data_IF_233853716473
#
_entry.id   IF_233853716473
#
_cell.length_a   1.000
_cell.length_b   1.000
_cell.length_c   1.000
_cell.angle_alpha   90.00
_cell.angle_beta   90.00
_cell.angle_gamma   90.00
#
_symmetry.space_group_name_H-M   'P 1'
#
loop_
_entity.id
_entity.type
_entity.pdbx_description
1 polymer ?
#
# COMPACT_ATOMS: atom_id res chain seq x y z
N UNK A 1 0.81 9.16 -27.51
CA UNK A 1 1.88 8.86 -26.48
C UNK A 1 1.98 10.77 -25.43
N UNK A 2 1.88 11.67 -26.47
CA UNK A 2 2.27 12.99 -25.82
C UNK A 2 0.87 13.64 -25.22
N UNK A 3 -0.05 12.77 -25.94
CA UNK A 3 -1.33 13.57 -25.38
C UNK A 3 -1.97 12.85 -24.43
N UNK A 4 -1.79 12.29 -23.69
CA UNK A 4 -1.67 11.45 -22.91
C UNK A 4 -1.80 12.17 -21.45
N UNK A 5 -0.84 13.12 -21.66
CA UNK A 5 -0.19 13.78 -20.26
C UNK A 5 -0.73 14.87 -19.92
N UNK A 6 -1.75 15.29 -20.90
CA UNK A 6 -2.30 16.84 -21.05
C UNK A 6 -4.14 16.30 -20.29
N UNK A 7 -4.18 15.28 -20.35
CA UNK A 7 -5.56 14.91 -18.97
C UNK A 7 -5.04 14.85 -17.63
N UNK A 8 -3.94 14.91 -17.67
CA UNK A 8 -3.61 14.96 -16.04
C UNK A 8 -3.65 16.06 -15.77
N UNK A 9 -3.66 17.53 -16.31
CA UNK A 9 -3.70 18.41 -15.60
C UNK A 9 -4.99 18.50 -15.25
N UNK A 10 -6.57 18.12 -16.31
CA UNK A 10 -7.34 18.46 -15.43
C UNK A 10 -7.87 17.38 -14.49
N UNK A 11 -7.08 16.30 -14.08
CA UNK A 11 -7.77 15.71 -12.87
C UNK A 11 -7.88 16.64 -11.55
N UNK A 12 -8.66 16.02 -10.56
CA UNK A 12 -8.36 16.88 -9.64
C UNK A 12 -7.27 16.41 -8.92
N UNK A 13 -6.72 16.84 -7.74
CA UNK A 13 -6.02 16.20 -6.81
C UNK A 13 -6.22 14.94 -6.24
N UNK A 14 -7.11 15.01 -5.45
CA UNK A 14 -7.83 13.33 -5.48
C UNK A 14 -7.21 12.36 -6.31
N UNK A 15 -7.81 12.22 -7.52
CA UNK A 15 -7.38 12.19 -8.88
C UNK A 15 -5.46 11.56 -9.08
N UNK A 16 -4.86 12.49 -9.00
CA UNK A 16 -4.03 12.84 -9.34
C UNK A 16 -3.13 11.99 -8.34
N UNK A 17 -3.41 12.11 -6.54
CA UNK A 17 -2.86 11.54 -5.69
C UNK A 17 -2.47 10.09 -5.44
N UNK A 18 -4.15 9.39 -6.29
CA UNK A 18 -4.72 8.53 -5.89
C UNK A 18 -3.93 7.75 -7.36
N UNK A 19 -3.39 8.13 -8.39
CA UNK A 19 -2.50 7.74 -9.85
C UNK A 19 -1.55 7.68 -8.48
N UNK A 20 -0.78 8.74 -8.15
CA UNK A 20 0.91 8.78 -7.70
C UNK A 20 0.96 7.16 -6.71
N UNK A 21 -0.23 6.86 -5.68
CA UNK A 21 -0.17 6.35 -4.56
C UNK A 21 -0.17 4.65 -5.74
N UNK A 22 -0.84 4.42 -6.71
CA UNK A 22 -0.76 3.33 -7.18
C UNK A 22 0.63 3.13 -7.98
N UNK A 23 1.32 3.95 -8.90
CA UNK A 23 2.35 3.96 -9.33
C UNK A 23 3.06 3.71 -8.44
N UNK A 24 3.02 4.11 -7.20
CA UNK A 24 4.23 3.45 -6.43
C UNK A 24 4.13 2.13 -5.60
N UNK A 25 2.88 1.96 -5.33
CA UNK A 25 2.59 0.51 -5.26
C UNK A 25 3.11 -0.47 -6.35
N UNK A 26 2.81 -0.03 -7.31
CA UNK A 26 3.29 -0.79 -8.32
C UNK A 26 4.59 -1.29 -8.57
N UNK A 27 5.35 -0.08 -8.34
CA UNK A 27 6.43 -0.32 -8.30
C UNK A 27 8.10 -1.38 -6.71
N UNK A 28 6.97 -0.66 -6.04
CA UNK A 28 6.74 -1.63 -4.52
C UNK A 28 7.00 -3.15 -4.95
N UNK A 29 5.52 -3.23 -5.45
CA UNK A 29 5.45 -4.75 -5.59
C UNK A 29 6.32 -5.37 -6.91
N UNK A 30 6.87 -5.14 -7.90
CA UNK A 30 7.93 -5.22 -8.57
C UNK A 30 8.62 -5.63 -7.45
N UNK A 31 9.28 -4.96 -7.26
CA UNK A 31 10.89 -4.48 -6.71
C UNK A 31 10.87 -5.72 -5.47
N UNK A 32 9.84 -6.07 -5.05
CA UNK A 32 9.50 -7.01 -3.64
C UNK A 32 9.18 -8.50 -4.18
N UNK A 33 8.38 -8.47 -5.34
CA UNK A 33 8.83 -10.16 -6.51
C UNK A 33 9.48 -10.93 -5.81
N UNK A 34 11.11 -10.56 -6.03
CA UNK A 34 11.66 -11.90 -5.51
C UNK A 34 11.83 -12.44 -4.61
N UNK A 35 11.17 -11.72 -3.30
CA UNK A 35 10.86 -12.17 -2.39
C UNK A 35 9.59 -12.68 -1.79
N UNK A 36 9.03 -13.28 -2.59
CA UNK A 36 7.58 -13.60 -2.90
C UNK A 36 6.69 -12.41 -1.32
N UNK A 37 7.05 -11.55 -1.69
CA UNK A 37 5.95 -10.57 -1.01
C UNK A 37 5.21 -9.83 -1.50
N UNK A 38 3.21 -10.60 -1.27
CA UNK A 38 2.35 -10.08 -1.85
C UNK A 38 1.97 -8.11 -1.15
N UNK A 39 1.59 -7.49 -1.69
CA UNK A 39 1.09 -6.27 -1.32
C UNK A 39 0.70 -6.17 0.04
N UNK A 40 -0.35 -7.11 0.65
CA UNK A 40 -0.67 -7.16 2.18
C UNK A 40 0.81 -7.63 3.24
N UNK A 41 1.44 -8.23 2.56
CA UNK A 41 2.40 -8.58 3.20
C UNK A 41 3.54 -7.80 3.63
N UNK A 42 4.29 -7.11 2.53
CA UNK A 42 4.97 -6.28 2.54
C UNK A 42 4.46 -5.10 3.26
N UNK A 43 3.47 -4.38 3.26
CA UNK A 43 2.65 -3.31 3.66
C UNK A 43 3.01 -3.49 5.16
N UNK A 44 2.32 -4.64 5.51
CA UNK A 44 2.25 -5.05 6.80
C UNK A 44 3.29 -5.04 7.66
N UNK A 45 4.72 -5.46 6.80
CA UNK A 45 5.64 -5.86 7.45
C UNK A 45 6.38 -4.43 7.13
N UNK A 46 5.82 -3.44 6.52
CA UNK A 46 6.77 -2.07 6.21
C UNK A 46 6.12 -1.28 7.70
N UNK A 47 4.93 -1.62 8.12
CA UNK A 47 4.18 -0.75 8.47
C UNK A 47 4.18 -1.44 10.01
N UNK A 48 4.41 -2.51 10.12
CA UNK A 48 5.08 -2.73 11.91
C UNK A 48 6.85 -2.34 12.07
N UNK A 49 7.68 -2.46 11.11
CA UNK A 49 9.06 -1.76 11.30
C UNK A 49 8.64 -0.10 11.37
N UNK A 50 8.04 0.32 11.48
CA UNK A 50 7.10 1.94 11.19
C UNK A 50 6.56 2.14 12.24
N UNK A 51 6.17 1.21 13.06
CA UNK A 51 5.36 1.97 14.12
C UNK A 51 5.62 1.34 15.44
N UNK A 52 7.03 -0.08 15.16
CA UNK A 52 8.24 -0.33 16.37
C UNK A 52 7.53 -1.55 17.05
N UNK A 53 7.86 -1.67 18.26
CA UNK A 53 7.42 -3.00 19.15
C UNK A 53 5.75 -2.99 19.77
N UNK A 54 5.67 -3.69 20.23
CA UNK A 54 4.23 -3.51 20.88
C UNK A 54 3.36 -3.17 20.65
N UNK A 55 2.68 -2.94 19.51
CA UNK A 55 1.50 -2.74 18.55
C UNK A 55 0.51 -3.90 18.40
N UNK A 56 -0.56 -3.67 19.05
CA UNK A 56 -1.51 -4.61 19.01
C UNK A 56 -1.89 -4.35 17.23
N UNK A 57 -2.81 -6.13 16.82
CA UNK A 57 -3.27 -6.27 16.07
C UNK A 57 -4.49 -4.91 15.47
N UNK A 58 -5.30 -4.52 16.07
CA UNK A 58 -6.12 -3.40 16.14
C UNK A 58 -5.44 -2.28 15.31
N UNK A 59 -4.63 -1.70 16.49
CA UNK A 59 -3.94 -0.43 16.02
C UNK A 59 -3.17 -0.87 14.40
N UNK A 60 -2.43 -1.89 14.39
CA UNK A 60 -2.13 -2.48 12.57
C UNK A 60 -2.72 -2.63 11.93
N UNK A 61 -3.97 -2.46 11.89
CA UNK A 61 -4.71 -2.54 11.01
C UNK A 61 -5.46 -0.97 10.46
N UNK A 62 -5.99 -0.55 11.69
CA UNK A 62 -5.97 1.02 11.95
C UNK A 62 -4.97 1.74 11.02
N UNK A 63 -3.83 1.67 11.43
CA UNK A 63 -2.91 2.18 10.49
C UNK A 63 -2.55 1.90 9.03
N UNK A 64 -2.95 0.74 8.67
CA UNK A 64 -2.72 0.18 7.39
C UNK A 64 -4.27 0.41 6.58
N UNK A 65 -5.13 1.37 7.50
CA UNK A 65 -6.52 1.19 6.74
C UNK A 65 -7.47 0.33 6.54
N UNK A 66 -7.12 -0.44 6.93
CA UNK A 66 -8.20 -2.24 6.54
C UNK A 66 -9.01 -2.38 7.74
N UNK A 67 -9.74 -3.23 7.68
CA UNK A 67 -10.44 -4.39 8.58
C UNK A 67 -9.37 -4.94 9.18
N UNK A 68 -9.39 -5.20 10.45
CA UNK A 68 -9.07 -6.65 11.93
C UNK A 68 -9.12 -7.69 10.52
N UNK A 69 -10.27 -8.11 10.16
CA UNK A 69 -10.64 -9.70 9.69
C UNK A 69 -9.68 -9.41 8.32
N UNK A 70 -9.46 -8.82 7.95
CA UNK A 70 -8.33 -8.67 6.55
C UNK A 70 -7.12 -8.96 6.61
N UNK A 71 -6.97 -7.71 8.01
CA UNK A 71 -5.31 -7.97 8.26
C UNK A 71 -5.05 -9.15 8.83
N UNK A 72 -6.06 -10.00 9.56
CA UNK A 72 -5.66 -11.29 10.13
C UNK A 72 -6.03 -12.70 8.88
N UNK A 73 -6.19 -12.20 8.36
CA UNK A 73 -6.09 -13.37 6.92
C UNK A 73 -4.57 -13.18 6.11
N UNK A 74 -3.72 -12.05 6.88
CA UNK A 74 -2.68 -11.97 6.18
C UNK A 74 -2.01 -12.38 6.59
N UNK A 75 -2.05 -12.24 8.04
CA UNK A 75 -1.03 -12.53 9.40
C UNK A 75 -0.83 -14.14 9.15
N UNK A 76 -1.87 -14.67 8.77
CA UNK A 76 -2.10 -15.91 8.98
C UNK A 76 -1.31 -17.14 7.69
N UNK A 77 -1.62 -16.47 7.15
CA UNK A 77 -0.60 -17.10 5.65
C UNK A 77 1.06 -16.94 5.53
#
# INVERSE_FOLDING_TARGET
MIQDINILRDLSLAEKLSRVARLWKMVADRELEPLNLTYPRWTALWKLYRMGDNISQKQLAEALEIELASLMRTLKL
#
